data_IF_180274750725
#
_entry.id   IF_180274750725
#
_cell.length_a   1.000
_cell.length_b   1.000
_cell.length_c   1.000
_cell.angle_alpha   90.00
_cell.angle_beta   90.00
_cell.angle_gamma   90.00
#
_symmetry.space_group_name_H-M   'P 1'
#
loop_
_entity.id
_entity.type
_entity.pdbx_description
1 polymer ?
#
# COMPACT_ATOMS: atom_id res chain seq x y z
N UNK A 1 -3.50 -14.20 -17.32
CA UNK A 1 -3.41 -12.91 -16.86
C UNK A 1 -1.99 -12.23 -16.67
N UNK A 2 -1.70 -11.16 -17.16
CA UNK A 2 -0.70 -10.44 -16.75
C UNK A 2 0.16 -10.18 -15.18
N UNK A 3 0.92 -10.62 -14.63
CA UNK A 3 0.97 -9.91 -13.33
C UNK A 3 1.16 -9.02 -13.18
N UNK A 4 1.04 -8.15 -12.20
CA UNK A 4 1.10 -6.90 -11.74
C UNK A 4 2.28 -7.07 -11.75
N UNK A 5 2.94 -5.39 -12.33
CA UNK A 5 3.98 -5.10 -11.90
C UNK A 5 4.48 -4.74 -10.69
N UNK A 6 6.00 -5.00 -10.44
CA UNK A 6 6.18 -4.33 -9.17
C UNK A 6 5.93 -2.74 -8.40
N UNK A 7 5.94 -1.92 -9.55
CA UNK A 7 5.51 -0.56 -9.59
C UNK A 7 4.13 -0.90 -9.21
N UNK A 8 3.14 -1.41 -10.22
CA UNK A 8 1.54 -1.34 -9.91
C UNK A 8 1.45 -1.76 -8.10
N UNK A 9 2.35 -3.03 -8.10
CA UNK A 9 1.89 -3.52 -6.74
C UNK A 9 2.23 -2.31 -5.33
N UNK A 10 2.86 -1.54 -5.64
CA UNK A 10 3.47 -0.63 -4.67
C UNK A 10 2.38 0.43 -4.93
N UNK A 11 1.56 0.71 -5.94
CA UNK A 11 0.50 1.62 -5.81
C UNK A 11 -0.75 1.07 -4.86
N UNK A 12 -1.11 -0.56 -5.64
CA UNK A 12 -1.59 -0.95 -4.68
C UNK A 12 -1.89 -1.06 -3.43
N UNK A 13 -0.84 -1.10 -2.87
CA UNK A 13 -0.36 -1.25 -1.68
C UNK A 13 -0.45 0.41 -0.79
N UNK A 14 0.16 1.27 -1.02
CA UNK A 14 -0.17 2.91 -0.57
C UNK A 14 -1.56 2.80 -0.80
N UNK A 15 -2.57 2.58 -1.32
CA UNK A 15 -3.78 2.81 -1.41
C UNK A 15 -4.32 1.82 0.20
N UNK A 16 -3.99 0.58 -0.25
CA UNK A 16 -4.32 -0.50 1.09
C UNK A 16 -3.90 0.12 1.96
N UNK A 17 -2.63 0.95 2.45
CA UNK A 17 -2.53 2.14 4.13
C UNK A 17 -3.56 2.72 3.75
N UNK A 18 -3.70 3.51 3.28
CA UNK A 18 -5.33 4.71 3.18
C UNK A 18 -6.05 3.95 3.48
N UNK A 19 -6.62 3.14 2.54
CA UNK A 19 -7.90 2.09 3.22
C UNK A 19 -7.71 1.51 4.96
N UNK A 20 -6.61 1.20 5.16
CA UNK A 20 -6.73 1.07 6.46
C UNK A 20 -6.82 2.08 7.32
N UNK A 21 -6.35 3.34 7.03
CA UNK A 21 -6.18 4.44 7.98
C UNK A 21 -7.93 4.80 8.19
N UNK A 22 -8.43 5.22 6.82
CA UNK A 22 -9.82 6.19 6.48
C UNK A 22 -10.74 4.61 6.77
N UNK A 23 -10.71 3.41 6.90
CA UNK A 23 -11.31 2.68 6.84
C UNK A 23 -11.98 2.42 8.53
N UNK A 24 -10.54 2.41 9.16
CA UNK A 24 -10.87 3.20 10.99
C UNK A 24 -11.94 3.32 11.43
N UNK A 25 -11.48 5.03 10.84
CA UNK A 25 -12.96 6.35 10.96
C UNK A 25 -14.29 5.59 10.64
N UNK A 26 -14.21 5.51 9.38
CA UNK A 26 -15.52 5.61 8.80
C UNK A 26 -16.45 3.90 9.99
N UNK A 27 -16.02 3.17 9.88
CA UNK A 27 -15.85 2.20 11.00
C UNK A 27 -16.29 2.85 12.03
N UNK A 28 -15.83 3.37 12.40
CA UNK A 28 -16.22 4.25 14.40
C UNK A 28 -17.01 5.08 13.53
N UNK A 29 -17.19 5.78 12.78
CA UNK A 29 -18.69 6.68 12.13
C UNK A 29 -19.80 5.47 12.13
N UNK A 30 -19.90 4.18 11.70
CA UNK A 30 -20.16 3.25 11.89
C UNK A 30 -20.78 2.64 13.28
N UNK A 31 -20.12 2.96 14.36
CA UNK A 31 -20.33 2.01 15.78
C UNK A 31 -19.65 1.48 15.56
N UNK A 32 -18.90 1.06 14.99
CA UNK A 32 -17.61 -0.39 15.04
C UNK A 32 -16.47 0.06 15.73
N UNK A 33 -15.77 -0.39 16.60
CA UNK A 33 -14.46 0.57 17.51
C UNK A 33 -13.26 -0.65 16.86
N UNK A 34 -12.42 -0.30 15.92
CA UNK A 34 -11.50 -1.34 15.32
C UNK A 34 -10.57 -1.33 16.56
N UNK A 35 -10.39 -2.15 17.32
CA UNK A 35 -9.12 -2.07 18.77
C UNK A 35 -7.40 -2.03 17.85
N UNK A 36 -6.96 -0.80 19.22
CA UNK A 36 -5.77 -0.40 18.58
C UNK A 36 -4.95 -1.62 18.42
N UNK A 37 -4.92 -2.57 19.44
CA UNK A 37 -4.30 -3.95 18.88
C UNK A 37 -4.24 -4.61 17.61
N UNK A 38 -5.15 -4.71 16.99
CA UNK A 38 -5.66 -4.74 15.64
C UNK A 38 -5.20 -3.95 15.02
N UNK A 39 -5.50 -3.08 15.10
CA UNK A 39 -4.74 -1.66 13.75
C UNK A 39 -3.45 -1.27 13.73
N UNK A 40 -2.77 -1.14 14.57
CA UNK A 40 -1.43 -1.32 15.15
C UNK A 40 -0.62 -1.91 13.92
N UNK A 41 -0.47 -3.38 14.44
CA UNK A 41 0.24 -4.15 13.85
C UNK A 41 -0.24 -4.65 12.33
N UNK A 42 -1.97 -4.16 11.68
CA UNK A 42 -2.21 -4.27 10.63
C UNK A 42 -1.41 -3.23 9.35
N UNK A 43 -1.84 -2.04 10.47
CA UNK A 43 -1.35 -0.75 9.48
C UNK A 43 0.94 -0.21 9.80
N UNK A 44 1.34 -1.50 10.61
CA UNK A 44 2.68 -1.59 10.21
C UNK A 44 3.27 -2.63 9.58
N UNK A 45 2.28 -3.53 9.07
CA UNK A 45 2.50 -4.62 8.52
C UNK A 45 2.68 -4.32 6.63
N UNK A 46 1.57 -3.34 6.53
CA UNK A 46 1.67 -2.65 5.25
C UNK A 46 2.73 -1.37 5.28
N UNK A 47 3.12 -0.57 6.50
CA UNK A 47 4.63 -0.27 6.18
C UNK A 47 5.91 -1.41 5.66
N UNK A 48 5.87 -1.74 6.85
CA UNK A 48 6.66 -2.74 6.44
C UNK A 48 6.87 -3.59 4.69
N UNK A 49 5.85 -3.99 4.50
CA UNK A 49 5.42 -4.47 2.94
C UNK A 49 5.75 -3.23 1.88
N UNK A 50 5.45 -1.98 2.32
CA UNK A 50 5.73 -1.16 1.46
C UNK A 50 7.03 -1.05 1.28
N UNK A 51 8.30 -0.48 2.54
CA UNK A 51 9.54 -0.53 2.82
C UNK A 51 9.90 -1.47 1.75
N UNK A 52 9.57 -3.11 2.11
CA UNK A 52 10.57 -3.94 1.59
C UNK A 52 10.33 -4.05 0.11
N UNK A 53 9.00 -3.85 -0.13
CA UNK A 53 8.85 -3.50 -1.91
C UNK A 53 9.34 -2.64 -2.33
N UNK A 54 9.47 -1.51 -2.21
CA UNK A 54 10.68 -0.22 -2.30
C UNK A 54 12.12 -0.81 -2.70
N UNK A 55 12.83 -1.34 -1.43
CA UNK A 55 13.81 -1.66 -1.55
C UNK A 55 14.07 -2.58 -2.45
N UNK A 56 13.02 -3.95 -3.32
CA UNK A 56 13.26 -4.57 -4.09
C UNK A 56 12.74 -4.13 -5.41
N UNK A 57 12.47 -2.67 -5.59
CA UNK A 57 12.13 -2.29 -6.68
C UNK A 57 13.09 -2.28 -7.90
N UNK A 58 12.93 -3.00 -8.98
CA UNK A 58 14.17 -2.79 -9.98
C UNK A 58 14.44 -1.27 -10.59
N UNK A 59 15.97 -0.48 -10.25
CA UNK A 59 16.00 0.38 -10.53
C UNK A 59 15.52 0.58 -12.42
N UNK A 60 14.80 1.66 -12.48
CA UNK A 60 14.68 2.32 -13.22
C UNK A 60 15.41 2.26 -14.37
N UNK A 61 16.06 1.52 -15.40
CA UNK A 61 16.67 2.36 -16.61
C UNK A 61 16.10 3.03 -17.34
N UNK A 62 16.67 4.79 -17.19
CA UNK A 62 15.98 5.50 -17.68
C UNK A 62 16.14 5.38 -19.45
N UNK A 63 14.89 4.25 -19.49
CA UNK A 63 14.06 4.89 -20.84
C UNK A 63 12.80 4.83 -20.62
N UNK A 64 12.68 6.39 -19.99
CA UNK A 64 11.53 7.23 -20.79
C UNK A 64 11.11 7.20 -22.30
N UNK A 65 10.14 6.17 -22.84
CA UNK A 65 9.87 6.07 -23.71
C UNK A 65 9.69 7.79 -24.55
N UNK A 66 10.76 8.59 -25.27
CA UNK A 66 10.74 9.22 -26.45
C UNK A 66 9.85 8.29 -27.18
N UNK A 67 8.66 8.65 -27.78
CA UNK A 67 7.93 8.76 -28.66
C UNK A 67 7.07 9.92 -28.82
N UNK A 68 7.82 10.98 -29.87
CA UNK A 68 7.48 10.83 -31.00
C UNK A 68 6.32 10.88 -31.33
#
# INVERSE_FOLDING_TARGET
>A
MNRPSPAGLLVALAFAIVFVVEGRTVLGMLGFEVPLSVYFPVAGLLLVAMFVGLLLLPKADGKQAVGT
#
